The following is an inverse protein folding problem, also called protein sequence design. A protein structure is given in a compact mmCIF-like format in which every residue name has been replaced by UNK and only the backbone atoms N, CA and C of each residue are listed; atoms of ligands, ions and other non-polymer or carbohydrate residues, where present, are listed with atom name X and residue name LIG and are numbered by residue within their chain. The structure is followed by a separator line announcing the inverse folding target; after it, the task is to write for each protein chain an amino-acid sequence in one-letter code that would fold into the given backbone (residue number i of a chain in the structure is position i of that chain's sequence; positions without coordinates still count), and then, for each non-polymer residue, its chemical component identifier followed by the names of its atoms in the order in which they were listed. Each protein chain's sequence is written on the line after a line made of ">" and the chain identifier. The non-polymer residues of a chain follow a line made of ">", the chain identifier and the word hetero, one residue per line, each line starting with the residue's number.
data_IF_042931573786
#
_entry.id   IF_042931573786
#
_cell.length_a   1.000
_cell.length_b   1.000
_cell.length_c   1.000
_cell.angle_alpha   90.00
_cell.angle_beta   90.00
_cell.angle_gamma   90.00
#
_symmetry.space_group_name_H-M   'P 1'
#
loop_
_entity.id
_entity.type
_entity.pdbx_description
1 polymer ?
#
# COMPACT_ATOMS: atom_id res chain seq x y z
N UNK A 1 0.18 1.78 10.37
CA UNK A 1 1.11 3.47 10.03
C UNK A 1 -0.24 4.00 10.39
N UNK A 2 0.04 5.60 10.61
CA UNK A 2 -0.10 6.07 11.33
C UNK A 2 -1.49 7.03 9.96
N UNK A 3 -0.84 6.65 8.08
CA UNK A 3 -1.42 7.32 7.26
C UNK A 3 -2.92 6.32 7.49
N UNK A 4 -3.83 7.44 6.70
CA UNK A 4 -3.73 8.91 6.34
C UNK A 4 -3.52 10.31 7.08
N UNK A 5 -2.87 10.95 6.74
CA UNK A 5 -2.65 12.13 6.85
C UNK A 5 -4.10 12.94 6.52
N UNK A 6 -3.98 13.12 5.77
CA UNK A 6 -5.02 13.25 4.04
C UNK A 6 -6.33 13.47 4.29
N UNK A 7 -7.49 13.98 4.00
CA UNK A 7 -8.51 13.89 3.71
C UNK A 7 -9.07 12.74 2.82
N UNK A 8 -9.35 11.54 3.08
CA UNK A 8 -9.96 10.21 2.54
C UNK A 8 -11.01 9.62 2.66
N UNK A 9 -12.08 9.01 2.43
CA UNK A 9 -12.98 8.52 2.36
C UNK A 9 -14.53 9.00 2.91
N UNK A 10 -14.27 10.22 1.96
CA UNK A 10 -15.17 11.42 1.34
C UNK A 10 -15.68 11.46 -0.06
N UNK A 11 -16.48 12.43 -0.29
CA UNK A 11 -16.77 12.32 -1.46
C UNK A 11 -16.49 13.67 -2.55
N UNK A 12 -15.79 13.48 -3.83
CA UNK A 12 -15.21 14.43 -3.96
C UNK A 12 -15.69 15.60 -4.04
N UNK A 13 -15.00 16.88 -4.30
CA UNK A 13 -15.86 18.17 -3.89
C UNK A 13 -16.76 18.97 -5.32
N UNK A 14 -17.85 18.94 -4.96
CA UNK A 14 -18.72 19.31 -6.10
C UNK A 14 -18.47 20.58 -6.60
N UNK A 15 -17.47 21.57 -5.48
CA UNK A 15 -17.36 23.49 -6.60
C UNK A 15 -15.72 22.97 -6.89
N UNK A 16 -15.52 23.28 -7.65
CA UNK A 16 -14.27 24.08 -8.54
C UNK A 16 -13.61 24.83 -7.72
N UNK A 17 -12.60 25.37 -8.18
CA UNK A 17 -11.81 26.27 -7.57
C UNK A 17 -10.64 26.59 -8.92
N UNK A 18 -10.37 28.10 -8.72
CA UNK A 18 -9.57 28.66 -9.71
C UNK A 18 -8.43 27.97 -9.97
N UNK A 19 -7.05 27.77 -11.09
CA UNK A 19 -6.12 27.06 -11.28
C UNK A 19 -5.40 28.04 -10.42
N UNK A 20 -3.91 27.76 -9.60
CA UNK A 20 -3.04 28.36 -8.91
C UNK A 20 -2.08 28.98 -10.17
N UNK A 21 -1.67 30.31 -10.18
CA UNK A 21 -1.14 30.56 -11.45
C UNK A 21 0.45 29.86 -12.08
N UNK A 22 0.79 29.08 -11.08
CA UNK A 22 2.14 28.47 -10.65
C UNK A 22 1.88 27.09 -10.92
N UNK A 23 0.30 26.95 -11.26
CA UNK A 23 0.35 25.22 -11.64
C UNK A 23 -0.10 25.31 -12.85
N UNK A 24 0.37 24.55 -13.76
CA UNK A 24 0.04 23.94 -15.17
C UNK A 24 -0.66 22.96 -14.91
N UNK A 25 -2.38 22.84 -14.60
CA UNK A 25 -2.96 22.02 -14.37
C UNK A 25 -2.69 20.48 -15.64
N UNK A 26 -2.98 20.96 -16.56
CA UNK A 26 -3.01 19.30 -17.75
C UNK A 26 -1.56 19.00 -17.56
N UNK A 27 -0.51 19.77 -17.31
CA UNK A 27 0.62 18.69 -16.69
C UNK A 27 1.15 18.66 -15.98
N UNK A 28 -0.07 18.63 -14.93
CA UNK A 28 -0.01 17.63 -13.47
C UNK A 28 -0.61 16.60 -13.57
N UNK A 29 -2.23 16.73 -14.38
CA UNK A 29 -3.03 15.88 -14.37
C UNK A 29 -2.17 14.66 -15.16
N UNK A 30 -1.45 15.33 -16.43
CA UNK A 30 -0.72 14.45 -17.39
C UNK A 30 -2.02 13.35 -18.09
N UNK A 31 -1.79 11.83 -17.95
CA UNK A 31 -2.83 10.85 -17.80
C UNK A 31 -3.48 10.46 -17.11
N UNK A 32 -4.09 11.06 -16.14
CA UNK A 32 -4.93 10.92 -15.31
C UNK A 32 -6.16 11.33 -16.21
N UNK A 33 -7.51 10.76 -15.60
CA UNK A 33 -8.81 11.58 -16.20
C UNK A 33 -8.86 13.16 -15.91
N UNK A 34 -9.32 13.73 -16.90
CA UNK A 34 -9.37 15.23 -16.99
C UNK A 34 -11.03 15.78 -15.67
N UNK A 35 -9.96 16.14 -14.92
CA UNK A 35 -11.07 16.87 -13.67
C UNK A 35 -10.80 18.51 -13.37
N UNK A 36 -11.63 19.12 -13.05
CA UNK A 36 -12.03 20.29 -12.26
C UNK A 36 -10.66 20.62 -11.65
N UNK A 37 -10.03 21.55 -11.38
CA UNK A 37 -9.01 21.87 -10.12
C UNK A 37 -10.26 21.96 -8.83
N UNK A 38 -9.83 21.50 -7.60
CA UNK A 38 -10.41 21.79 -6.34
C UNK A 38 -9.57 22.13 -5.19
N UNK A 39 -9.85 22.93 -4.28
CA UNK A 39 -9.16 23.65 -3.17
C UNK A 39 -8.38 22.27 -2.55
N UNK A 40 -7.19 22.22 -1.98
CA UNK A 40 -6.41 21.98 -1.00
C UNK A 40 -6.18 20.49 -1.74
N UNK A 41 -6.19 19.77 -3.26
CA UNK A 41 -5.86 18.86 -3.66
C UNK A 41 -4.53 18.40 -3.48
N UNK A 42 -3.22 19.86 -4.27
CA UNK A 42 -2.20 19.91 -4.44
C UNK A 42 -1.34 20.78 -3.30
N UNK A 43 -0.47 20.55 -2.55
CA UNK A 43 0.84 19.89 -3.27
C UNK A 43 0.29 17.96 -2.68
N UNK A 44 -0.52 17.94 -1.84
CA UNK A 44 -0.36 16.78 -0.91
C UNK A 44 -1.67 15.53 -0.50
N UNK A 45 -3.10 16.36 -0.56
CA UNK A 45 -3.75 15.50 -0.62
C UNK A 45 -4.22 15.02 -1.81
N UNK A 46 -3.81 14.70 -2.75
CA UNK A 46 -4.37 13.91 -4.24
C UNK A 46 -4.26 12.36 -3.71
N UNK A 47 -2.91 12.02 -2.56
CA UNK A 47 -3.00 10.75 -1.91
C UNK A 47 -4.24 9.81 -1.71
N UNK A 48 -5.32 10.77 -1.45
CA UNK A 48 -6.81 10.14 -0.99
C UNK A 48 -7.95 9.63 -2.38
N UNK A 49 -7.35 10.14 -3.18
CA UNK A 49 -7.98 9.51 -4.58
C UNK A 49 -7.36 8.83 -5.71
N UNK A 50 -8.17 8.08 -5.68
CA UNK A 50 -8.13 6.47 -6.88
C UNK A 50 -7.29 7.28 -8.27
N UNK A 51 -7.80 8.21 -8.74
CA UNK A 51 -7.40 8.50 -9.97
C UNK A 51 -5.72 9.55 -9.66
N UNK A 52 -5.37 10.09 -8.93
CA UNK A 52 -4.36 10.59 -8.44
C UNK A 52 -3.08 9.64 -7.74
N UNK A 53 -3.50 9.18 -6.52
CA UNK A 53 -3.09 8.37 -5.56
C UNK A 53 -3.69 7.35 -5.49
N UNK A 54 -3.05 6.21 -4.39
CA UNK A 54 -3.23 4.93 -3.82
C UNK A 54 -3.41 4.73 -2.42
N UNK A 55 -4.25 6.05 -1.72
CA UNK A 55 -4.37 6.00 -0.44
C UNK A 55 -3.03 5.72 0.31
N UNK A 56 -2.93 5.17 1.63
CA UNK A 56 -1.86 5.18 2.69
C UNK A 56 -1.41 3.71 2.43
N UNK A 57 -1.75 2.36 1.47
CA UNK A 57 -0.96 1.79 1.76
C UNK A 57 -0.22 1.89 0.11
N UNK A 58 -0.30 2.44 -0.94
CA UNK A 58 1.05 2.91 -1.99
C UNK A 58 1.82 4.34 -1.13
N UNK A 59 1.28 4.66 0.10
CA UNK A 59 2.52 6.17 0.21
C UNK A 59 3.12 5.32 1.23
N UNK A 60 2.88 4.56 2.04
CA UNK A 60 3.43 4.06 3.02
C UNK A 60 3.93 2.63 3.07
N UNK A 61 3.17 1.62 2.41
CA UNK A 61 3.71 0.41 2.09
C UNK A 61 4.49 0.05 1.37
N UNK A 62 5.55 1.03 0.03
CA UNK A 62 6.68 0.74 -0.53
C UNK A 62 7.80 0.97 1.02
N UNK A 63 7.35 1.57 1.91
CA UNK A 63 9.04 1.98 2.89
C UNK A 63 8.23 0.88 4.09
N UNK A 64 7.48 0.18 4.73
CA UNK A 64 6.90 -0.91 5.15
C UNK A 64 7.04 -2.34 5.38
N UNK A 65 6.73 -2.51 3.69
CA UNK A 65 6.73 -3.58 3.10
C UNK A 65 7.89 -4.18 2.76
N UNK A 66 8.61 -3.15 2.40
CA UNK A 66 10.39 -3.73 1.59
C UNK A 66 11.21 -3.97 2.72
N UNK A 67 11.11 -3.58 3.87
CA UNK A 67 12.17 -4.66 4.58
C UNK A 67 11.67 -6.20 4.66
N UNK A 68 10.29 -6.45 5.25
CA UNK A 68 9.95 -7.82 5.44
C UNK A 68 10.39 -8.69 3.70
N UNK A 69 9.60 -7.88 2.93
CA UNK A 69 9.66 -8.34 1.23
C UNK A 69 11.19 -8.84 0.78
N UNK A 70 12.29 -7.80 1.16
CA UNK A 70 13.72 -8.14 1.15
C UNK A 70 13.93 -9.12 1.81
N UNK A 71 13.87 -9.44 3.26
CA UNK A 71 14.40 -10.41 4.12
C UNK A 71 14.27 -11.71 4.07
N UNK A 72 12.65 -11.31 3.67
CA UNK A 72 11.96 -12.63 3.65
C UNK A 72 12.28 -13.58 2.02
N UNK A 73 12.72 -13.02 0.95
CA UNK A 73 12.56 -12.78 -0.35
C UNK A 73 11.24 -13.04 -0.91
N UNK A 74 10.34 -12.52 -0.72
CA UNK A 74 8.50 -12.62 -0.98
C UNK A 74 8.49 -12.06 -2.46
N UNK A 75 7.71 -12.77 -3.28
CA UNK A 75 7.59 -12.74 -4.45
C UNK A 75 6.11 -11.78 -4.47
N UNK A 76 5.06 -12.33 -5.21
CA UNK A 76 4.02 -11.95 -5.57
C UNK A 76 3.23 -12.65 -4.22
N UNK A 77 1.88 -11.84 -3.95
CA UNK A 77 0.71 -12.99 -2.91
C UNK A 77 -0.40 -13.68 -3.69
N UNK A 78 -0.24 -15.01 -3.17
CA UNK A 78 -1.32 -15.55 -3.87
C UNK A 78 -2.94 -15.67 -3.72
N UNK A 79 -3.30 -14.72 -2.61
CA UNK A 79 -4.38 -13.83 -2.18
C UNK A 79 -4.01 -13.01 -1.40
N UNK A 80 -5.17 -12.43 -1.49
CA UNK A 80 -5.20 -10.70 -0.96
C UNK A 80 -7.13 -10.84 -0.12
N UNK A 81 -7.33 -10.57 1.10
CA UNK A 81 -8.09 -10.41 2.02
C UNK A 81 -7.85 -9.04 2.81
N UNK A 82 -9.65 -8.49 2.19
CA UNK A 82 -9.16 -7.37 3.64
C UNK A 82 -10.53 -6.50 4.13
N UNK A 83 -10.65 -6.07 5.05
CA UNK A 83 -11.32 -4.94 5.92
C UNK A 83 -11.55 -3.63 5.21
N UNK A 84 -12.27 -2.83 4.94
CA UNK A 84 -12.24 -1.28 4.97
C UNK A 84 -12.94 -0.36 6.17
N UNK A 85 -12.74 0.41 6.71
CA UNK A 85 -13.84 1.38 7.21
C UNK A 85 -15.00 1.79 6.60
N UNK A 86 -15.85 1.68 6.71
CA UNK A 86 -17.52 2.07 6.74
C UNK A 86 -17.90 3.02 7.22
N UNK A 87 -17.97 4.45 6.31
CA UNK A 87 -18.52 5.58 6.69
C UNK A 87 -19.91 5.46 6.70
N UNK A 88 -20.83 5.97 7.47
CA UNK A 88 -22.54 6.20 7.53
C UNK A 88 -22.70 8.12 7.29
N UNK A 89 -23.70 8.09 6.25
CA UNK A 89 -24.07 9.61 6.21
C UNK A 89 -25.20 9.80 6.39
N UNK A 90 -25.94 8.81 7.02
CA UNK A 90 -27.21 8.95 7.37
C UNK A 90 -27.44 7.43 8.60
N UNK A 91 -28.88 7.40 9.05
CA UNK A 91 -29.04 6.01 10.04
C UNK A 91 -29.50 5.44 9.05
N UNK A 92 -28.76 3.94 9.11
CA UNK A 92 -28.66 3.09 8.08
C UNK A 92 -28.32 3.36 6.83
N UNK A 93 -27.57 4.37 6.24
CA UNK A 93 -27.21 4.86 5.08
C UNK A 93 -25.40 4.92 4.83
N UNK A 94 -25.06 3.65 4.35
CA UNK A 94 -23.83 3.92 4.08
C UNK A 94 -23.30 4.73 2.68
N UNK A 95 -22.17 5.19 3.42
CA UNK A 95 -21.19 6.24 2.41
C UNK A 95 -21.26 5.77 1.09
N UNK A 96 -21.45 6.40 -0.17
CA UNK A 96 -20.25 5.45 -1.46
C UNK A 96 -19.48 6.46 -2.03
N UNK A 97 -18.47 6.36 -2.00
CA UNK A 97 -17.29 7.49 -2.36
C UNK A 97 -16.15 6.65 -3.75
N UNK A 98 -16.72 6.33 -4.58
CA UNK A 98 -16.02 5.89 -5.74
C UNK A 98 -14.83 6.04 -6.14
N UNK A 99 -14.33 7.73 -5.59
CA UNK A 99 -13.58 8.71 -6.06
C UNK A 99 -12.14 8.06 -4.89
N UNK A 100 -12.23 8.35 -4.14
CA UNK A 100 -11.72 8.45 -2.67
C UNK A 100 -11.32 6.68 -2.25
N UNK A 101 -10.26 7.04 -1.81
CA UNK A 101 -9.93 5.82 -0.77
C UNK A 101 -10.69 5.46 0.37
N UNK A 102 -11.26 4.73 1.26
CA UNK A 102 -11.41 4.29 2.22
C UNK A 102 -10.83 4.74 3.82
N UNK A 103 -11.23 4.91 4.42
CA UNK A 103 -10.92 6.32 5.73
C UNK A 103 -10.15 4.92 6.16
N UNK A 104 -9.69 4.11 6.73
CA UNK A 104 -8.95 2.84 7.17
C UNK A 104 -9.04 1.57 6.50
N UNK A 105 -7.72 0.97 5.76
CA UNK A 105 -8.01 -0.72 5.72
C UNK A 105 -7.01 -1.45 6.75
N UNK A 106 -7.41 -2.37 6.66
CA UNK A 106 -6.66 -3.91 6.99
C UNK A 106 -6.81 -4.90 5.82
N UNK A 107 -5.66 -4.98 5.59
CA UNK A 107 -5.53 -5.61 3.95
C UNK A 107 -4.80 -6.67 4.64
N UNK A 108 -4.52 -8.42 4.23
CA UNK A 108 -4.20 -9.50 4.63
C UNK A 108 -4.03 -9.95 3.68
N UNK A 109 -2.42 -10.09 3.19
CA UNK A 109 -1.42 -11.23 2.16
C UNK A 109 -1.28 -12.30 2.45
N UNK A 110 -1.00 -13.19 1.35
CA UNK A 110 -0.44 -14.54 1.64
C UNK A 110 0.22 -14.70 0.69
N UNK A 111 1.50 -14.53 1.09
CA UNK A 111 2.72 -15.03 -0.06
C UNK A 111 3.39 -16.58 0.22
N UNK A 112 3.16 -17.17 -0.78
CA UNK A 112 3.63 -18.66 -1.40
C UNK A 112 5.02 -18.68 0.23
N UNK A 113 5.78 -19.58 0.47
CA UNK A 113 7.10 -20.44 1.13
C UNK A 113 8.06 -19.90 0.34
N UNK A 114 9.05 -19.47 0.65
CA UNK A 114 10.45 -19.07 -0.12
C UNK A 114 11.53 -20.20 0.55
N UNK A 115 12.67 -20.03 0.06
CA UNK A 115 14.16 -20.71 1.04
C UNK A 115 13.80 -19.67 2.20
N UNK A 116 13.48 -18.67 2.47
CA UNK A 116 13.56 -18.13 4.28
C UNK A 116 13.00 -18.65 5.07
N UNK A 117 11.75 -19.05 4.31
CA UNK A 117 10.29 -19.48 5.10
C UNK A 117 10.06 -20.86 5.45
N UNK A 118 9.43 -21.55 6.69
CA UNK A 118 9.09 -22.58 7.27
C UNK A 118 7.86 -22.79 6.19
N UNK A 119 7.00 -22.41 6.01
CA UNK A 119 5.60 -22.11 5.32
C UNK A 119 5.52 -20.71 4.90
N UNK A 120 3.98 -20.19 4.22
CA UNK A 120 3.63 -19.32 3.84
C UNK A 120 3.96 -18.11 4.45
N UNK A 121 3.90 -17.36 4.20
CA UNK A 121 3.90 -16.05 5.26
C UNK A 121 2.81 -14.78 5.02
N UNK A 122 1.86 -14.58 6.04
CA UNK A 122 0.69 -14.16 6.32
C UNK A 122 1.33 -12.45 6.35
N UNK A 123 1.13 -11.59 5.50
CA UNK A 123 1.35 -10.09 6.16
C UNK A 123 -0.15 -9.41 6.15
N UNK A 124 0.01 -9.16 7.18
CA UNK A 124 -1.20 -8.24 7.81
C UNK A 124 -0.68 -6.59 7.51
N UNK A 125 -1.64 -5.58 6.69
CA UNK A 125 -1.19 -4.23 6.26
C UNK A 125 -2.30 -3.25 7.09
N UNK A 126 -1.73 -2.77 7.82
CA UNK A 126 -3.23 -1.89 8.90
C UNK A 126 -2.74 -0.14 8.74
N UNK A 127 -3.93 0.51 8.17
CA UNK A 127 -3.73 2.45 8.16
C UNK A 127 -5.20 2.98 8.43
N UNK A 128 -5.31 4.23 8.80
CA UNK A 128 -6.56 4.42 8.94
C UNK A 128 -6.75 4.41 10.50
N UNK A 129 -5.89 4.79 11.56
CA UNK A 129 -6.00 4.12 12.81
C UNK A 129 -5.67 2.69 13.31
N UNK A 130 -6.24 2.10 12.68
CA UNK A 130 -6.03 0.54 12.65
C UNK A 130 -4.41 0.18 12.84
N UNK A 131 -4.37 -0.52 13.69
CA UNK A 131 -3.01 -1.18 14.10
C UNK A 131 -3.32 -2.61 15.08
N UNK A 132 -2.25 -3.63 14.57
CA UNK A 132 -2.45 -4.71 15.73
C UNK A 132 -2.20 -4.46 17.21
N UNK A 133 -2.83 -5.83 17.70
CA UNK A 133 -2.45 -5.76 18.89
C UNK A 133 -1.03 -5.73 19.53
N UNK A 134 -0.47 -4.38 20.16
CA UNK A 134 0.47 -4.52 20.93
C UNK A 134 1.37 -5.71 21.69
N UNK A 135 2.48 -6.07 20.70
CA UNK A 135 3.17 -6.89 21.72
C UNK A 135 3.19 -7.01 22.81
N UNK A 136 3.03 -8.52 23.58
CA UNK A 136 3.04 -7.99 25.11
C UNK A 136 4.79 -8.17 25.75
N UNK A 137 4.90 -8.40 25.02
CA UNK A 137 7.05 -8.46 25.19
C UNK A 137 7.61 -6.77 25.42
N UNK A 138 6.65 -5.74 24.67
CA UNK A 138 6.87 -4.17 25.07
C UNK A 138 6.36 -4.05 26.21
N UNK A 139 7.01 -3.34 27.06
CA UNK A 139 6.82 -2.74 28.55
C UNK A 139 5.66 -1.92 28.26
N UNK A 140 5.01 -1.05 28.95
CA UNK A 140 3.88 -0.10 29.10
C UNK A 140 4.25 1.13 28.74
N UNK A 141 5.81 1.49 28.46
CA UNK A 141 6.09 2.84 27.90
C UNK A 141 6.83 2.69 26.90
N UNK A 142 7.00 1.57 26.35
CA UNK A 142 8.13 1.33 25.39
C UNK A 142 7.14 2.10 24.18
N UNK A 143 8.22 2.50 22.73
CA UNK A 143 7.29 3.25 21.81
C UNK A 143 6.87 1.80 20.81
N UNK A 144 5.99 1.54 20.27
CA UNK A 144 5.83 0.85 19.40
C UNK A 144 5.87 1.00 18.00
N UNK A 145 6.62 0.26 17.03
CA UNK A 145 7.34 0.55 16.07
C UNK A 145 8.39 2.15 16.29
N UNK A 146 8.11 3.30 15.64
CA UNK A 146 8.81 4.87 15.41
C UNK A 146 7.72 5.85 16.10
N UNK A 147 6.52 5.11 16.68
CA UNK A 147 5.68 5.88 17.12
C UNK A 147 4.41 6.21 16.15
N UNK A 148 4.69 5.96 14.92
CA UNK A 148 3.30 6.00 14.16
C UNK A 148 2.93 5.01 12.79
N UNK A 149 4.56 4.61 12.49
CA UNK A 149 4.53 3.71 11.56
C UNK A 149 5.33 2.64 12.26
N UNK A 150 5.74 1.39 11.15
CA UNK A 150 7.07 0.41 11.47
C UNK A 150 6.19 -0.81 11.12
N UNK A 151 6.91 -1.96 10.86
CA UNK A 151 6.35 -3.25 10.80
C UNK A 151 7.02 -4.45 11.94
N UNK A 152 5.92 -5.29 12.41
CA UNK A 152 6.32 -6.12 13.40
C UNK A 152 6.52 -7.62 12.32
N UNK A 153 7.67 -8.37 12.93
CA UNK A 153 8.05 -9.45 12.27
C UNK A 153 7.18 -10.52 13.43
N UNK A 154 7.14 -11.73 13.33
CA UNK A 154 6.57 -12.85 13.99
C UNK A 154 7.07 -13.93 13.76
N UNK A 155 7.95 -14.26 14.73
CA UNK A 155 8.71 -15.65 14.37
C UNK A 155 8.42 -16.58 15.56
N UNK A 156 8.53 -17.97 15.31
CA UNK A 156 8.69 -18.94 16.44
C UNK A 156 10.10 -19.31 17.61
N UNK A 157 11.03 -18.09 17.51
CA UNK A 157 11.14 -18.16 18.59
C UNK A 157 11.62 -16.99 19.28
N UNK A 158 10.35 -15.94 18.67
CA UNK A 158 10.45 -14.39 19.63
C UNK A 158 9.66 -13.11 18.58
N UNK A 159 9.48 -12.46 18.60
CA UNK A 159 9.22 -11.45 17.83
C UNK A 159 10.35 -9.99 17.79
N UNK A 160 10.42 -9.25 16.40
CA UNK A 160 10.90 -8.22 16.38
C UNK A 160 10.43 -7.11 15.30
N UNK A 161 10.53 -5.97 15.47
CA UNK A 161 10.24 -4.82 14.90
C UNK A 161 11.32 -3.73 14.76
N UNK A 162 10.68 -2.79 13.42
CA UNK A 162 11.75 -2.19 12.97
C UNK A 162 10.29 -0.89 12.74
N UNK A 163 11.40 0.11 12.57
CA UNK A 163 10.33 1.80 12.15
C UNK A 163 10.54 2.16 10.69
N UNK A 164 9.84 2.78 10.18
CA UNK A 164 9.80 3.18 8.55
C UNK A 164 11.23 3.41 8.28
N UNK A 165 11.41 2.66 6.43
CA UNK A 165 12.56 1.78 6.37
C UNK A 165 13.69 1.03 6.56
N UNK A 166 13.10 0.14 7.93
CA UNK A 166 13.83 -0.69 8.39
C UNK A 166 14.77 -0.42 9.38
N UNK A 167 14.43 1.02 9.68
CA UNK A 167 15.66 1.98 11.23
C UNK A 167 15.55 1.12 12.06
N UNK A 168 16.44 1.08 13.09
CA UNK A 168 15.86 0.76 14.00
C UNK A 168 15.35 -0.39 14.55
N UNK A 169 16.21 -1.61 13.90
CA UNK A 169 15.94 -2.98 14.08
C UNK A 169 15.55 -3.04 15.20
N UNK A 170 14.72 -3.86 16.06
CA UNK A 170 14.87 -4.24 17.57
C UNK A 170 14.36 -5.79 17.67
N UNK A 171 14.91 -6.31 18.64
CA UNK A 171 14.38 -7.67 19.18
C UNK A 171 13.12 -7.58 20.34
N UNK A 172 12.51 -8.02 20.18
CA UNK A 172 11.25 -8.26 21.77
C UNK A 172 11.48 -9.49 22.41
N UNK A 173 11.50 -9.03 24.29
CA UNK A 173 11.68 -7.67 24.56
C UNK A 173 12.94 -6.88 24.34
N UNK A 174 13.00 -6.03 24.46
CA UNK A 174 13.61 -5.14 23.68
C UNK A 174 15.24 -5.32 24.38
N UNK A 175 15.53 -5.90 25.51
CA UNK A 175 16.58 -6.15 26.48
C UNK A 175 17.65 -7.08 25.49
N UNK A 176 16.43 -8.08 24.62
CA UNK A 176 17.47 -8.51 23.68
C UNK A 176 18.27 -8.00 22.28
N UNK A 177 17.70 -6.73 22.38
CA UNK A 177 18.80 -6.27 20.96
C UNK A 177 19.95 -6.16 21.57
N UNK A 178 20.66 -5.37 22.78
CA UNK A 178 21.65 -5.16 23.16
C UNK A 178 22.39 -6.19 23.65
N UNK A 179 21.94 -7.42 23.19
CA UNK A 179 22.62 -8.39 23.26
C UNK A 179 22.96 -9.29 21.46
N UNK A 180 22.12 -8.33 21.15
CA UNK A 180 22.42 -8.89 19.12
C UNK A 180 23.63 -8.32 18.70
N UNK A 181 24.66 -9.22 18.25
CA UNK A 181 25.32 -9.04 17.53
C UNK A 181 25.55 -9.47 15.94
N UNK A 182 25.05 -8.95 15.17
CA UNK A 182 24.31 -9.01 13.64
C UNK A 182 25.36 -8.62 12.65
N UNK A 183 26.65 -9.56 12.03
CA UNK A 183 27.73 -9.27 11.17
C UNK A 183 27.06 -8.58 10.04
N UNK A 184 27.50 -7.24 9.82
CA UNK A 184 27.43 -6.95 8.03
C UNK A 184 27.71 -7.65 6.90
N UNK A 185 27.15 -8.14 6.39
CA UNK A 185 26.54 -9.41 5.05
C UNK A 185 26.85 -8.86 4.05
N UNK A 186 26.07 -7.70 4.19
CA UNK A 186 25.27 -6.14 2.54
C UNK A 186 26.37 -5.63 2.54
N UNK A 187 26.53 -4.80 1.39
CA UNK A 187 27.29 -3.40 1.48
C UNK A 187 26.42 -2.42 1.78
N UNK A 188 26.78 -1.24 2.10
CA UNK A 188 25.62 0.07 3.09
C UNK A 188 26.26 0.80 2.01
N UNK A 189 25.02 1.72 1.01
CA UNK A 189 25.53 2.59 0.57
C UNK A 189 26.21 4.22 1.99
N UNK A 190 26.85 4.85 1.15
CA UNK A 190 27.86 5.35 2.15
C UNK A 190 26.71 6.98 2.37
N UNK A 191 26.36 7.66 3.55
CA UNK A 191 25.85 8.41 3.86
C UNK A 191 24.06 7.71 3.91
N UNK A 192 23.54 6.46 3.94
CA UNK A 192 22.78 5.90 4.19
C UNK A 192 21.68 6.29 3.17
N UNK A 193 20.83 6.45 3.47
CA UNK A 193 19.13 7.21 3.10
C UNK A 193 19.64 8.68 2.09
N UNK A 194 20.85 9.35 3.24
CA UNK A 194 20.93 10.46 1.83
C UNK A 194 21.84 10.61 0.81
N UNK A 195 22.48 8.90 1.10
CA UNK A 195 23.70 8.78 0.25
C UNK A 195 22.95 7.78 -1.33
N UNK A 196 21.89 7.93 -1.62
CA UNK A 196 21.31 6.74 -2.19
C UNK A 196 21.22 7.87 -3.54
N UNK A 197 20.61 8.81 -3.57
CA UNK A 197 21.04 9.94 -5.46
C UNK A 197 22.62 9.76 -5.55
N UNK A 198 23.43 10.08 -4.61
CA UNK A 198 25.22 10.14 -4.74
C UNK A 198 25.08 8.44 -5.57
N UNK A 199 24.56 7.02 -5.36
CA UNK A 199 24.83 5.99 -5.79
C UNK A 199 24.33 6.28 -7.12
N UNK A 200 22.81 6.31 -7.16
CA UNK A 200 22.38 6.06 -8.73
C UNK A 200 22.98 7.29 -9.92
N UNK A 201 23.80 8.67 -8.97
CA UNK A 201 24.51 8.97 -10.20
C UNK A 201 26.03 8.43 -10.56
N UNK A 202 25.96 7.53 -9.73
CA UNK A 202 27.60 7.22 -9.49
C UNK A 202 26.87 5.66 -10.77
N UNK A 203 26.19 4.89 -10.74
CA UNK A 203 25.74 3.61 -11.29
C UNK A 203 25.53 4.21 -12.54
N UNK A 204 24.98 5.54 -12.84
CA UNK A 204 24.61 6.11 -13.99
C UNK A 204 25.95 6.20 -15.03
N UNK A 205 26.78 7.02 -14.54
CA UNK A 205 28.46 7.01 -14.60
C UNK A 205 29.29 5.64 -14.97
N UNK A 206 29.19 4.88 -14.32
CA UNK A 206 29.32 3.43 -14.50
C UNK A 206 29.40 2.71 -15.44
N UNK A 207 27.50 3.31 -16.26
CA UNK A 207 27.07 2.32 -17.57
C UNK A 207 26.32 1.59 -16.95
N UNK A 208 25.16 0.73 -17.74
CA UNK A 208 24.10 0.02 -17.56
C UNK A 208 25.01 -1.36 -17.30
N UNK A 209 24.93 -1.97 -15.81
CA UNK A 209 25.17 -3.32 -16.09
C UNK A 209 26.63 -3.71 -15.41
N UNK A 210 27.24 -2.36 -15.01
CA UNK A 210 28.89 -1.97 -14.32
C UNK A 210 28.90 -1.49 -13.14
N UNK A 211 27.56 -1.36 -12.36
CA UNK A 211 27.35 -0.99 -11.01
C UNK A 211 26.48 -1.44 -10.39
N UNK A 212 26.07 -2.57 -9.30
CA UNK A 212 24.97 -2.92 -8.74
C UNK A 212 24.22 -1.66 -7.54
N UNK A 213 23.14 -1.30 -7.47
CA UNK A 213 22.64 -0.59 -6.72
C UNK A 213 21.61 -1.34 -5.23
N UNK A 214 21.74 -0.13 -4.38
CA UNK A 214 20.88 -0.75 -2.96
C UNK A 214 18.97 -0.90 -3.97
N UNK A 215 18.84 -0.20 -4.60
CA UNK A 215 17.52 -0.16 -4.75
C UNK A 215 16.79 -0.54 -6.30
N UNK A 216 17.55 -1.92 -6.53
CA UNK A 216 16.95 -2.52 -7.96
C UNK A 216 15.58 -2.46 -8.58
N UNK A 217 15.22 -2.48 -9.39
CA UNK A 217 14.06 -2.64 -10.04
C UNK A 217 13.27 -3.89 -10.14
N UNK A 218 14.69 -5.17 -10.34
CA UNK A 218 13.91 -6.45 -9.40
C UNK A 218 13.50 -6.19 -8.20
N UNK A 219 13.88 -5.09 -7.46
CA UNK A 219 12.82 -5.86 -5.89
C UNK A 219 11.67 -4.33 -6.29
N UNK A 220 11.92 -3.53 -7.06
CA UNK A 220 11.28 -2.25 -6.41
C UNK A 220 10.00 -2.40 -7.51
N UNK A 221 9.92 -3.18 -8.67
CA UNK A 221 8.80 -3.25 -9.31
C UNK A 221 7.68 -4.26 -8.61
N UNK A 222 8.48 -5.53 -8.63
CA UNK A 222 7.43 -6.69 -7.89
C UNK A 222 7.07 -6.31 -6.74
N UNK A 223 7.20 -5.24 -5.63
CA UNK A 223 7.63 -4.95 -4.70
C UNK A 223 6.36 -4.16 -4.55
N UNK A 224 5.76 -2.97 -5.41
CA UNK A 224 5.04 -1.83 -5.71
C UNK A 224 3.50 -2.59 -6.96
N UNK A 225 3.83 -3.85 -7.12
CA UNK A 225 2.90 -4.80 -8.06
C UNK A 225 2.34 -5.54 -6.96
N UNK A 226 2.82 -5.43 -5.64
CA UNK A 226 2.50 -6.22 -4.88
C UNK A 226 1.53 -5.75 -3.81
N UNK A 227 1.82 -3.87 -3.42
CA UNK A 227 0.90 -2.96 -3.03
C UNK A 227 -0.24 -2.80 -4.02
N UNK A 228 -0.17 -2.83 -5.28
CA UNK A 228 -1.34 -2.39 -6.31
C UNK A 228 -2.14 -3.90 -6.28
N UNK A 229 -1.69 -5.14 -6.00
CA UNK A 229 -2.72 -6.23 -6.05
C UNK A 229 -3.89 -6.12 -4.68
N UNK A 230 -3.09 -5.28 -3.56
CA UNK A 230 -3.32 -5.19 -2.25
C UNK A 230 -4.52 -4.10 -2.31
N UNK A 231 -4.63 -3.05 -2.91
CA UNK A 231 -5.06 -1.75 -3.62
C UNK A 231 -6.09 -2.43 -4.25
N UNK A 232 -5.82 -3.11 -5.18
CA UNK A 232 -7.47 -4.14 -6.10
C UNK A 232 -8.55 -4.75 -4.83
N UNK A 233 -7.77 -5.62 -3.80
CA UNK A 233 -8.76 -6.12 -3.16
C UNK A 233 -10.13 -4.95 -2.07
N UNK A 234 -9.18 -3.67 -2.16
CA UNK A 234 -9.45 -2.29 -1.34
C UNK A 234 -10.80 -2.33 -2.52
N UNK A 235 -10.26 -1.79 -3.44
CA UNK A 235 -11.21 -1.37 -4.27
C UNK A 235 -12.68 -2.00 -4.95
N UNK A 236 -11.99 -3.65 -5.04
CA UNK A 236 -13.01 -4.64 -4.92
C UNK A 236 -13.99 -4.69 -3.26
N UNK A 237 -13.62 -4.32 -2.56
CA UNK A 237 -14.76 -4.20 -1.48
C UNK A 237 -16.14 -3.14 -2.02
N UNK A 238 -16.04 -2.07 -2.99
CA UNK A 238 -16.85 -0.95 -3.19
C UNK A 238 -17.49 -1.39 -4.46
N UNK A 239 -17.26 -2.59 -5.34
CA UNK A 239 -17.78 -2.54 -6.59
C UNK A 239 -19.45 -3.35 -5.78
N UNK A 240 -20.29 -2.32 -6.74
CA UNK A 240 -21.99 -2.88 -6.26
C UNK A 240 -22.07 -3.40 -7.75
N UNK A 241 -23.21 -4.49 -7.15
CA UNK A 241 -24.24 -5.17 -7.86
C UNK A 241 -25.40 -4.73 -7.84
N UNK A 242 -26.56 -4.58 -8.59
CA UNK A 242 -27.78 -3.92 -8.26
C UNK A 242 -28.53 -5.80 -8.12
N UNK A 243 -29.18 -6.34 -7.46
CA UNK A 243 -29.75 -7.19 -7.33
C UNK A 243 -31.68 -7.12 -6.88
N UNK A 244 -32.25 -8.24 -7.49
CA UNK A 244 -33.47 -8.01 -7.00
C UNK A 244 -33.68 -9.61 -6.39
N UNK A 245 -34.68 -9.38 -5.28
CA UNK A 245 -35.00 -10.37 -4.87
C UNK A 245 -36.11 -11.16 -5.37
N UNK A 246 -36.53 -11.99 -4.56
CA UNK A 246 -37.86 -13.13 -5.63
C UNK A 246 -39.30 -12.06 -5.40
N UNK A 247 -39.22 -10.91 -4.16
CA UNK A 247 -40.33 -10.36 -4.01
C UNK A 247 -40.56 -9.12 -4.88
N UNK A 248 -39.45 -8.64 -5.85
CA UNK A 248 -39.07 -8.00 -6.23
C UNK A 248 -38.30 -6.48 -6.06
N UNK A 249 -38.24 -6.62 -5.17
CA UNK A 249 -37.22 -5.96 -3.97
C UNK A 249 -36.09 -5.64 -4.90
N UNK A 250 -35.42 -4.40 -4.74
CA UNK A 250 -33.94 -4.10 -5.73
C UNK A 250 -32.78 -4.08 -4.34
N UNK A 251 -31.61 -4.29 -4.34
CA UNK A 251 -31.07 -4.25 -3.75
C UNK A 251 -29.34 -4.48 -3.98
N UNK A 252 -28.68 -3.24 -3.33
CA UNK A 252 -27.01 -3.09 -3.73
C UNK A 252 -26.58 -4.57 -2.78
N UNK A 253 -25.82 -5.12 -4.15
CA UNK A 253 -24.70 -6.29 -3.09
C UNK A 253 -23.14 -6.10 -3.41
N UNK A 254 -22.63 -6.78 -2.58
CA UNK A 254 -21.27 -6.41 -2.05
C UNK A 254 -20.59 -7.72 -2.85
N UNK A 255 -20.58 -7.92 -3.83
CA UNK A 255 -19.42 -9.30 -4.56
C UNK A 255 -18.47 -9.34 -4.31
N UNK A 256 -17.28 -7.96 -3.69
CA UNK A 256 -15.99 -8.36 -3.09
C UNK A 256 -16.02 -8.20 -1.43
N UNK A 257 -16.66 -7.97 -0.82
CA UNK A 257 -16.62 -8.05 0.30
C UNK A 257 -16.60 -9.63 1.14
N UNK A 258 -15.98 -9.41 2.23
CA UNK A 258 -15.60 -10.95 3.12
C UNK A 258 -15.62 -11.92 2.05
N UNK A 259 -14.77 -12.11 1.11
CA UNK A 259 -14.21 -13.14 0.23
C UNK A 259 -12.39 -12.74 0.20
N UNK A 260 -12.39 -13.90 -0.24
CA UNK A 260 -10.47 -13.78 -0.37
C UNK A 260 -10.34 -13.44 -1.83
N UNK A 261 -9.55 -12.69 -2.47
CA UNK A 261 -9.38 -12.49 -3.67
C UNK A 261 -8.27 -12.81 -4.07
N UNK A 262 -8.54 -14.02 -5.51
CA UNK A 262 -7.53 -15.05 -5.61
C UNK A 262 -6.66 -14.15 -6.72
N UNK A 263 -5.41 -14.21 -6.65
CA UNK A 263 -4.24 -13.39 -7.88
C UNK A 263 -4.05 -14.32 -8.71
N UNK A 264 -3.75 -14.04 -9.86
CA UNK A 264 -2.66 -15.32 -11.12
C UNK A 264 -1.92 -14.05 -11.28
N UNK A 265 -0.67 -13.94 -10.67
CA UNK A 265 0.71 -13.33 -11.03
C UNK A 265 0.83 -13.64 -12.60
N UNK A 266 1.06 -14.81 -12.96
CA UNK A 266 1.56 -14.68 -14.46
C UNK A 266 0.83 -13.99 -15.51
N UNK A 267 -0.62 -14.60 -15.26
CA UNK A 267 -1.55 -13.43 -16.17
C UNK A 267 -2.16 -12.33 -15.90
N UNK A 268 -1.51 -11.52 -14.74
CA UNK A 268 -1.75 -10.27 -14.22
C UNK A 268 -3.49 -10.35 -14.03
N UNK A 269 -3.81 -11.30 -13.38
CA UNK A 269 -5.44 -11.13 -12.77
C UNK A 269 -6.14 -11.59 -11.82
N UNK A 270 -7.20 -11.29 -11.41
CA UNK A 270 -8.04 -11.22 -10.33
C UNK A 270 -8.98 -12.71 -10.89
N UNK A 271 -9.08 -14.00 -10.50
CA UNK A 271 -9.49 -15.17 -10.96
C UNK A 271 -10.91 -15.51 -9.72
N UNK A 272 -11.37 -14.96 -9.23
CA UNK A 272 -12.94 -15.31 -8.95
C UNK A 272 -13.59 -13.68 -8.23
N UNK A 273 -12.95 -12.72 -8.88
CA UNK A 273 -13.97 -11.61 -9.41
C UNK A 273 -13.52 -10.67 -10.25
N UNK A 274 -14.35 -11.18 -11.18
CA UNK A 274 -14.02 -10.52 -12.54
C UNK A 274 -13.76 -8.66 -12.40
N UNK A 275 -15.08 -8.58 -11.79
CA UNK A 275 -15.22 -7.01 -12.39
C UNK A 275 -13.84 -6.32 -11.11
N UNK A 276 -13.39 -7.18 -10.56
CA UNK A 276 -11.87 -6.17 -10.31
C UNK A 276 -10.79 -5.97 -11.12
N UNK A 277 -11.15 -6.75 -11.91
CA UNK A 277 -10.09 -6.78 -12.90
C UNK A 277 -10.06 -5.51 -13.80
N UNK A 278 -11.56 -4.84 -14.10
CA UNK A 278 -10.90 -3.24 -14.25
C UNK A 278 -9.85 -2.53 -14.13
N UNK A 279 -9.49 -2.92 -12.73
CA UNK A 279 -8.30 -1.76 -11.96
C UNK A 279 -7.16 -2.41 -12.12
N UNK A 280 -6.95 -3.47 -12.42
CA UNK A 280 -5.16 -3.87 -13.38
C UNK A 280 -4.83 -3.05 -13.79
N UNK A 281 -5.42 -2.61 -15.31
CA UNK A 281 -5.34 -1.51 -16.00
C UNK A 281 -5.71 0.03 -16.07
N UNK A 282 -5.34 1.07 -16.90
CA UNK A 282 -5.98 1.98 -16.43
C UNK A 282 -6.30 2.62 -18.04
N UNK A 283 -7.56 3.47 -18.23
CA UNK A 283 -8.22 4.00 -19.09
C UNK A 283 -6.82 5.48 -19.60
N UNK A 284 -6.26 5.35 -20.49
CA UNK A 284 -5.10 6.95 -20.56
C UNK A 284 -6.39 8.22 -21.47
N UNK A 285 -6.10 8.68 -20.67
CA UNK A 285 -6.61 10.24 -21.50
C UNK A 285 -6.22 10.40 -22.57
N UNK A 286 -7.59 10.86 -23.47
CA UNK A 286 -6.98 10.76 -25.37
C UNK A 286 -5.89 10.96 -25.37
N UNK A 287 -5.34 10.78 -26.68
CA UNK A 287 -3.78 10.95 -26.78
C UNK A 287 -2.61 10.03 -26.45
N UNK A 288 -2.61 9.54 -25.43
CA UNK A 288 -1.96 9.11 -24.84
C UNK A 288 -2.25 6.87 -25.02
N UNK A 289 -1.09 6.08 -24.89
CA UNK A 289 -0.68 5.13 -25.18
C UNK A 289 0.10 4.38 -25.13
N UNK A 290 0.30 3.12 -24.22
CA UNK A 290 1.32 2.47 -23.92
C UNK A 290 1.00 1.52 -25.27
N UNK A 291 1.99 1.74 -26.37
CA UNK A 291 2.59 0.85 -27.86
C UNK A 291 3.49 -0.59 -27.29
#
# INVERSE_FOLDING_TARGET
>A
TDRPVWPQGIPWPETSADIPKELDWDLWLGTAPKKNYVNGLVPFNWRGWWDYGTGALGDMGCHLVEPPYRVLDLGYPKDVQCSVGSVYVDEFKRGYFPDSCPPSSHVTMTFPKTEKTEGDVIMHWMDGGIQPTRPEELGPNETFGDGGNGALFIGSKGKMMCGTYGVNPQLLPLSKTEQANVPQTIERVPGGADGHYAQWVEAAIAGYGNMEVSSPFEIAGPLTETLLIANLAIRGTDIQEQKTRDNGDKYVDYPGRNIEMVWDASNMRVTNLEEANKFVKREYSPGWSLT
#
